data_IF_697270108125
#
_entry.id   IF_697270108125
#
_cell.length_a   1.000
_cell.length_b   1.000
_cell.length_c   1.000
_cell.angle_alpha   90.00
_cell.angle_beta   90.00
_cell.angle_gamma   90.00
#
_symmetry.space_group_name_H-M   'P 1'
#
loop_
_entity.id
_entity.type
_entity.pdbx_description
1 polymer ?
#
# COMPACT_ATOMS: atom_id res chain seq x y z
N UNK A 1 19.86 -25.82 24.87
CA UNK A 1 21.13 -25.51 24.87
C UNK A 1 21.89 -26.32 23.37
N UNK A 2 21.88 -24.73 22.15
CA UNK A 2 22.51 -24.99 21.44
C UNK A 2 23.12 -23.60 21.19
N UNK A 3 24.43 -23.16 21.32
CA UNK A 3 24.70 -22.27 20.79
C UNK A 3 25.74 -22.06 19.41
N UNK A 4 24.98 -20.94 18.57
CA UNK A 4 25.38 -21.07 17.12
C UNK A 4 26.35 -19.46 17.19
N UNK A 5 28.12 -20.11 16.73
CA UNK A 5 28.42 -18.86 16.89
C UNK A 5 28.77 -18.49 15.71
N UNK A 6 29.02 -16.79 15.37
CA UNK A 6 29.20 -16.25 14.52
C UNK A 6 30.21 -15.92 14.00
N UNK A 7 30.99 -16.40 13.24
CA UNK A 7 32.52 -16.14 12.86
C UNK A 7 32.64 -15.08 11.82
N UNK A 8 33.66 -14.07 12.36
CA UNK A 8 33.77 -12.77 12.25
C UNK A 8 34.88 -12.77 10.89
N UNK A 9 34.68 -12.45 9.73
CA UNK A 9 35.77 -12.95 9.00
C UNK A 9 36.10 -11.23 7.89
N UNK A 10 36.94 -11.10 8.96
CA UNK A 10 37.87 -9.90 8.62
C UNK A 10 39.30 -10.18 7.21
N UNK A 11 38.52 -9.21 6.46
CA UNK A 11 39.72 -9.13 4.91
C UNK A 11 40.75 -7.98 5.18
N UNK A 12 41.99 -7.87 5.29
CA UNK A 12 42.79 -7.33 4.67
C UNK A 12 43.52 -7.49 3.75
N UNK A 13 43.77 -6.45 2.98
CA UNK A 13 44.88 -6.34 1.81
C UNK A 13 45.29 -4.57 2.03
N UNK A 14 46.57 -4.93 2.15
CA UNK A 14 47.64 -3.95 2.28
C UNK A 14 48.33 -4.39 0.89
N UNK A 15 48.09 -3.40 -0.49
CA UNK A 15 49.29 -3.15 -1.16
C UNK A 15 49.95 -2.10 -1.71
N UNK A 16 51.51 -1.87 -0.60
CA UNK A 16 52.16 -0.43 -1.03
C UNK A 16 53.03 -1.38 -2.25
N UNK A 17 53.17 -0.34 -2.89
CA UNK A 17 53.82 -0.41 -4.11
C UNK A 17 54.81 1.04 -4.41
N UNK A 18 56.15 1.34 -3.98
CA UNK A 18 56.93 2.35 -4.49
C UNK A 18 57.04 1.98 -5.62
N UNK A 19 57.31 3.15 -6.72
CA UNK A 19 57.72 3.00 -8.04
C UNK A 19 58.51 4.22 -8.19
N UNK A 20 59.88 4.30 -8.45
CA UNK A 20 60.90 5.65 -8.75
C UNK A 20 60.89 5.00 -10.15
N UNK A 21 60.57 5.86 -11.06
CA UNK A 21 61.02 6.31 -12.72
C UNK A 21 60.85 6.82 -13.50
N UNK A 22 61.86 7.68 -14.02
CA UNK A 22 62.28 8.87 -15.44
C UNK A 22 61.68 9.59 -15.96
N UNK A 23 61.99 10.60 -15.95
CA UNK A 23 62.07 11.71 -16.57
C UNK A 23 61.77 11.98 -17.99
N UNK A 24 60.64 11.88 -18.88
CA UNK A 24 60.61 12.23 -20.02
C UNK A 24 60.04 13.21 -20.41
N UNK A 25 60.10 13.76 -22.05
CA UNK A 25 59.77 14.97 -22.03
C UNK A 25 58.78 15.30 -22.98
N UNK A 26 57.77 16.57 -22.52
CA UNK A 26 56.60 16.99 -22.80
C UNK A 26 55.85 16.04 -23.90
N UNK A 27 54.86 14.89 -24.29
CA UNK A 27 54.16 15.09 -24.73
C UNK A 27 52.96 15.96 -24.43
N UNK A 28 52.22 16.61 -25.24
CA UNK A 28 50.42 17.29 -24.75
C UNK A 28 50.08 16.29 -24.85
N UNK A 29 49.09 15.85 -23.96
CA UNK A 29 48.04 15.13 -23.71
C UNK A 29 46.64 16.02 -24.02
N UNK A 30 46.00 14.73 -24.39
CA UNK A 30 44.53 14.75 -24.54
C UNK A 30 43.60 15.60 -23.45
N UNK A 31 43.41 16.56 -23.29
CA UNK A 31 42.51 16.48 -21.58
C UNK A 31 41.30 16.25 -22.60
N UNK A 32 41.54 15.10 -22.27
CA UNK A 32 39.68 14.02 -21.90
C UNK A 32 38.83 14.44 -20.91
N UNK A 33 38.00 15.63 -21.79
CA UNK A 33 36.67 16.47 -21.31
C UNK A 33 36.15 15.26 -20.30
N UNK A 34 36.44 14.85 -18.87
CA UNK A 34 34.86 14.14 -18.63
C UNK A 34 33.71 14.60 -18.74
N UNK A 35 32.64 13.64 -19.34
CA UNK A 35 31.37 13.87 -19.58
C UNK A 35 30.75 13.61 -18.30
N UNK A 36 30.59 14.65 -17.60
CA UNK A 36 29.60 14.80 -15.96
C UNK A 36 28.66 14.26 -16.80
N UNK A 37 28.26 13.06 -17.33
CA UNK A 37 26.67 12.13 -16.94
C UNK A 37 26.07 13.11 -15.90
N UNK A 38 24.87 13.73 -16.01
CA UNK A 38 24.32 14.28 -15.39
C UNK A 38 23.43 12.90 -15.05
N UNK A 39 23.44 12.59 -14.04
CA UNK A 39 22.40 11.89 -13.14
C UNK A 39 21.12 12.23 -13.36
N UNK A 40 20.08 11.08 -14.48
CA UNK A 40 18.73 12.07 -15.05
C UNK A 40 18.47 12.25 -13.03
N UNK A 41 17.67 13.40 -13.21
CA UNK A 41 16.40 13.00 -11.63
C UNK A 41 15.69 12.15 -11.56
N UNK A 42 16.26 11.21 -10.48
CA UNK A 42 14.78 10.33 -10.79
C UNK A 42 13.41 10.78 -10.20
N UNK A 43 12.54 10.34 -10.99
CA UNK A 43 11.03 10.79 -11.37
C UNK A 43 10.36 10.58 -10.25
N UNK A 44 9.75 11.85 -9.64
CA UNK A 44 9.43 11.97 -8.39
C UNK A 44 8.36 10.61 -8.11
N UNK A 45 8.49 9.97 -7.27
CA UNK A 45 7.57 8.44 -6.33
C UNK A 45 6.17 9.02 -6.45
N UNK A 46 5.37 8.20 -7.63
CA UNK A 46 4.14 8.22 -7.68
C UNK A 46 3.20 8.10 -5.87
N UNK A 47 2.36 9.58 -5.82
CA UNK A 47 1.65 9.51 -4.47
C UNK A 47 0.55 8.24 -4.73
N UNK A 48 0.54 7.51 -3.64
CA UNK A 48 -0.90 7.37 -3.41
C UNK A 48 -1.59 7.68 -2.57
N UNK A 49 -3.12 7.12 -2.78
CA UNK A 49 -4.38 7.85 -2.42
C UNK A 49 -5.70 6.64 -2.44
N UNK A 50 -6.53 6.84 -1.81
CA UNK A 50 -7.59 6.55 -2.07
C UNK A 50 -8.43 7.81 -2.42
N UNK A 51 -9.85 7.14 -3.77
CA UNK A 51 -10.59 8.08 -4.44
C UNK A 51 -12.08 7.75 -3.40
N UNK A 52 -12.75 9.21 -2.25
CA UNK A 52 -13.59 9.35 -2.25
C UNK A 52 -15.33 9.08 -3.34
N UNK A 53 -16.02 8.78 -2.66
CA UNK A 53 -17.30 9.10 -3.87
C UNK A 53 -17.27 10.44 -4.86
N UNK A 54 -16.78 10.92 -4.43
CA UNK A 54 -16.53 12.27 -5.51
C UNK A 54 -15.52 12.42 -6.23
N UNK A 55 -14.69 11.08 -6.28
CA UNK A 55 -13.48 11.28 -7.06
C UNK A 55 -12.24 11.68 -6.77
N UNK A 56 -12.55 12.47 -5.23
CA UNK A 56 -11.43 13.14 -4.57
C UNK A 56 -10.43 12.72 -4.03
N UNK A 57 -9.26 12.38 -4.17
CA UNK A 57 -8.18 11.99 -3.87
C UNK A 57 -7.52 12.27 -2.44
N UNK A 58 -7.58 11.43 -1.54
CA UNK A 58 -7.21 11.23 -0.27
C UNK A 58 -6.13 10.52 0.15
N UNK A 59 -5.17 11.27 0.86
CA UNK A 59 -4.05 10.37 1.57
C UNK A 59 -4.26 10.37 3.13
N UNK A 60 -4.28 8.91 3.31
CA UNK A 60 -4.58 8.33 4.73
C UNK A 60 -5.68 8.93 5.52
N UNK A 61 -6.84 8.82 4.72
CA UNK A 61 -8.54 9.59 5.03
C UNK A 61 -8.44 8.40 6.48
N UNK A 62 -9.14 9.30 7.18
CA UNK A 62 -10.05 8.69 8.53
C UNK A 62 -11.36 7.65 8.33
N UNK A 63 -11.60 8.15 6.84
CA UNK A 63 -12.53 7.57 6.36
C UNK A 63 -12.86 7.23 5.06
N UNK A 64 -13.38 5.83 5.16
CA UNK A 64 -13.61 5.67 3.67
C UNK A 64 -15.37 5.19 3.37
N UNK A 65 -16.32 5.40 2.45
CA UNK A 65 -17.00 5.33 2.44
C UNK A 65 -16.84 4.04 1.23
N UNK A 66 -17.38 2.92 1.66
CA UNK A 66 -17.07 1.48 0.54
C UNK A 66 -18.58 1.34 -0.21
N UNK A 67 -19.77 2.03 0.19
CA UNK A 67 -21.16 2.17 -0.71
C UNK A 67 -21.32 3.42 -0.77
N UNK A 68 -21.18 4.03 -2.31
CA UNK A 68 -21.00 5.53 -2.26
C UNK A 68 -22.60 5.66 -2.63
N UNK A 69 -23.76 4.93 -3.00
CA UNK A 69 -25.18 5.30 -3.54
C UNK A 69 -25.76 5.57 -2.38
N UNK A 70 -25.79 4.58 -1.05
CA UNK A 70 -26.31 4.76 -0.31
C UNK A 70 -25.83 5.27 1.56
N UNK A 71 -24.35 5.47 1.39
CA UNK A 71 -23.80 5.45 2.31
C UNK A 71 -24.04 4.03 3.36
N UNK A 72 -24.32 2.87 3.09
CA UNK A 72 -24.64 1.89 3.79
C UNK A 72 -23.74 1.08 4.18
N UNK A 73 -22.06 1.09 3.78
CA UNK A 73 -21.30 0.68 4.51
C UNK A 73 -19.67 1.52 4.82
N UNK A 74 -19.18 1.63 5.15
CA UNK A 74 -17.53 2.01 4.82
C UNK A 74 -17.01 1.75 6.41
N UNK A 75 -15.68 2.47 6.38
CA UNK A 75 -14.79 2.51 7.50
C UNK A 75 -14.25 3.85 8.09
N UNK A 76 -14.31 4.01 9.53
CA UNK A 76 -13.90 5.31 9.83
C UNK A 76 -12.97 5.00 11.48
N UNK A 77 -12.59 5.75 11.70
CA UNK A 77 -11.27 5.81 12.79
C UNK A 77 -10.26 5.27 12.12
N UNK A 78 -10.08 5.52 11.18
CA UNK A 78 -8.93 4.53 10.14
C UNK A 78 -7.26 5.39 10.95
N UNK A 79 -6.58 4.54 11.78
CA UNK A 79 -5.57 4.54 12.40
C UNK A 79 -4.46 4.00 11.29
N UNK A 80 -3.86 4.61 10.40
CA UNK A 80 -2.59 4.03 9.30
C UNK A 80 -1.50 4.01 10.11
N UNK A 81 -0.90 2.37 10.04
CA UNK A 81 0.19 1.91 10.53
C UNK A 81 1.37 1.70 9.44
N UNK A 82 0.85 1.84 8.09
CA UNK A 82 1.56 1.92 6.78
C UNK A 82 1.11 2.86 5.47
N UNK A 83 1.84 3.31 5.05
CA UNK A 83 1.25 3.84 3.43
C UNK A 83 2.41 3.88 2.44
N UNK A 84 2.28 2.79 1.60
CA UNK A 84 3.18 2.25 0.66
C UNK A 84 2.87 1.89 -0.54
N UNK A 85 3.52 2.13 -1.90
CA UNK A 85 2.93 1.96 -2.65
C UNK A 85 2.71 0.38 -2.92
N UNK A 86 3.35 -0.55 -1.92
CA UNK A 86 2.52 -2.11 -2.52
C UNK A 86 1.66 -1.98 -1.34
N UNK A 87 1.47 -1.79 -0.03
CA UNK A 87 0.70 -1.76 0.65
C UNK A 87 0.29 -1.05 1.96
N UNK A 88 -0.86 -0.20 2.05
CA UNK A 88 -1.16 0.51 2.98
C UNK A 88 -2.05 -0.73 4.11
N UNK A 89 -2.17 -0.24 5.60
CA UNK A 89 -2.57 -0.81 6.24
C UNK A 89 -3.06 0.27 7.67
N UNK A 90 -3.97 -0.45 7.89
CA UNK A 90 -4.61 0.30 8.91
C UNK A 90 -5.62 -0.22 10.17
N UNK A 91 -5.84 -0.11 11.31
CA UNK A 91 -7.03 -0.58 12.29
C UNK A 91 -8.27 0.82 12.25
N UNK A 92 -9.41 0.58 12.43
CA UNK A 92 -10.69 0.99 12.89
C UNK A 92 -11.56 0.70 12.89
N UNK A 93 -12.78 1.18 12.34
CA UNK A 93 -14.30 0.20 12.79
C UNK A 93 -14.66 0.13 11.25
N UNK A 94 -15.32 -0.97 10.76
CA UNK A 94 -16.83 -0.83 9.85
C UNK A 94 -17.68 -0.45 10.34
N UNK A 95 -18.37 0.13 9.29
CA UNK A 95 -20.08 0.43 9.11
C UNK A 95 -20.70 -0.01 8.45
N UNK A 96 -21.88 -1.02 8.69
CA UNK A 96 -22.57 -1.57 7.72
C UNK A 96 -24.06 -1.66 8.14
N UNK A 97 -24.97 -1.24 7.44
CA UNK A 97 -26.20 -0.81 7.35
C UNK A 97 -26.76 -2.65 7.20
N UNK A 98 -27.60 -3.28 7.98
CA UNK A 98 -28.28 -4.40 7.60
C UNK A 98 -29.53 -3.99 6.56
N UNK A 99 -29.94 -3.48 6.38
CA UNK A 99 -30.78 -2.83 5.41
C UNK A 99 -31.91 -4.08 6.19
N UNK A 100 -32.82 -3.81 7.06
CA UNK A 100 -33.88 -4.83 7.82
C UNK A 100 -34.47 -4.34 8.07
N UNK A 101 -35.87 -3.98 7.58
CA UNK A 101 -36.75 -4.61 6.27
C UNK A 101 -35.83 -3.46 5.13
N UNK A 102 -35.77 -2.84 4.90
CA UNK A 102 -35.09 -2.24 4.11
C UNK A 102 -34.19 -0.67 4.38
N UNK A 103 -33.16 -0.75 3.96
CA UNK A 103 -32.04 0.33 4.16
C UNK A 103 -32.31 1.65 4.74
N UNK A 104 -33.40 2.18 4.80
CA UNK A 104 -34.05 3.65 4.99
C UNK A 104 -34.34 3.10 6.73
N UNK A 105 -34.75 2.09 6.81
CA UNK A 105 -35.31 1.52 7.93
C UNK A 105 -34.46 0.66 9.11
N UNK A 106 -33.25 -0.18 8.51
CA UNK A 106 -31.89 -1.07 8.43
C UNK A 106 -31.47 -0.53 9.69
N UNK A 107 -30.63 -1.80 10.49
CA UNK A 107 -29.74 -0.41 11.71
C UNK A 107 -28.47 -0.69 11.47
N UNK A 108 -27.47 0.14 11.87
CA UNK A 108 -26.42 0.12 11.45
C UNK A 108 -25.64 -0.63 12.79
N UNK A 109 -24.69 -1.36 11.75
CA UNK A 109 -23.87 -1.99 13.03
C UNK A 109 -22.39 -1.50 12.50
N UNK A 110 -21.57 -1.92 13.93
CA UNK A 110 -20.08 -1.25 13.86
C UNK A 110 -19.41 -2.69 14.30
N UNK A 111 -17.97 -2.78 13.49
CA UNK A 111 -17.01 -3.94 13.50
C UNK A 111 -15.83 -3.82 13.54
N UNK A 112 -14.75 -3.58 14.67
CA UNK A 112 -13.51 -3.74 14.82
C UNK A 112 -13.00 -4.02 13.72
N UNK A 113 -12.10 -3.78 13.00
CA UNK A 113 -11.56 -4.20 11.31
C UNK A 113 -9.66 -3.75 11.69
N UNK A 114 -9.07 -4.47 10.80
CA UNK A 114 -7.34 -4.32 10.69
C UNK A 114 -7.89 -4.38 9.06
N UNK A 115 -7.31 -3.48 8.06
CA UNK A 115 -7.70 -3.13 7.06
C UNK A 115 -6.80 -2.87 5.89
N UNK A 116 -6.49 -4.06 5.25
CA UNK A 116 -5.21 -3.92 4.17
C UNK A 116 -5.62 -3.18 2.63
N UNK A 117 -4.78 -2.29 2.50
CA UNK A 117 -5.46 -1.89 0.74
C UNK A 117 -3.93 -1.89 0.18
N UNK A 118 -4.27 -2.37 -1.15
CA UNK A 118 -3.20 -2.80 -2.13
C UNK A 118 -3.69 -2.71 -3.60
N UNK A 119 -2.99 -3.49 -4.78
CA UNK A 119 -3.20 -2.97 -5.86
C UNK A 119 -3.40 -1.65 -5.94
N UNK A 120 -2.86 -1.41 -7.71
CA UNK A 120 -3.04 -0.07 -8.09
C UNK A 120 -3.42 0.18 -9.28
N UNK A 121 -3.87 1.36 -9.64
CA UNK A 121 -4.22 1.85 -11.18
C UNK A 121 -3.53 3.45 -11.04
N UNK A 122 -3.66 3.93 -11.86
CA UNK A 122 -3.42 5.48 -12.46
C UNK A 122 -4.88 6.42 -12.10
N UNK A 123 -4.30 7.78 -11.22
CA UNK A 123 -5.54 8.41 -11.32
C UNK A 123 -5.92 8.80 -12.52
N UNK A 124 -6.95 9.20 -13.51
CA UNK A 124 -7.63 9.82 -14.25
C UNK A 124 -7.05 11.09 -14.56
N UNK A 125 -6.49 11.70 -15.08
CA UNK A 125 -6.20 13.32 -15.16
C UNK A 125 -5.30 13.70 -14.08
N UNK A 126 -4.97 12.75 -13.82
CA UNK A 126 -3.65 13.51 -12.37
C UNK A 126 -2.51 12.51 -12.34
N UNK A 127 -1.37 13.27 -13.96
CA UNK A 127 -0.03 12.16 -13.30
C UNK A 127 0.39 12.85 -12.43
N UNK A 128 1.23 11.79 -11.71
CA UNK A 128 1.83 11.21 -10.61
C UNK A 128 1.46 10.93 -9.61
N UNK A 129 -0.51 10.18 -9.77
CA UNK A 129 -0.81 9.60 -8.42
C UNK A 129 -1.21 8.52 -9.11
N UNK A 130 -1.51 7.57 -8.12
CA UNK A 130 -2.12 5.95 -8.11
C UNK A 130 -2.70 5.79 -7.16
N UNK A 131 -4.23 5.03 -7.17
CA UNK A 131 -5.00 4.83 -6.05
C UNK A 131 -4.91 3.07 -6.03
N UNK A 132 -4.98 2.75 -4.86
CA UNK A 132 -5.60 1.48 -4.65
C UNK A 132 -6.53 1.10 -4.46
N UNK A 133 -6.73 0.02 -5.46
CA UNK A 133 -7.84 -0.59 -6.39
C UNK A 133 -8.61 -1.88 -5.37
N UNK A 134 -7.92 -2.03 -4.64
CA UNK A 134 -8.61 -3.30 -3.11
C UNK A 134 -8.38 -3.09 -1.85
N UNK A 135 -9.33 -3.43 -1.23
CA UNK A 135 -9.06 -3.46 0.14
C UNK A 135 -9.73 -4.89 0.78
N UNK A 136 -8.82 -5.51 1.88
CA UNK A 136 -8.90 -6.98 2.41
C UNK A 136 -9.38 -6.10 3.84
N UNK A 137 -10.02 -6.90 4.29
CA UNK A 137 -10.85 -6.65 5.62
C UNK A 137 -10.61 -7.69 6.46
N UNK A 138 -10.01 -7.66 8.06
CA UNK A 138 -10.07 -8.60 8.73
C UNK A 138 -10.51 -8.20 9.90
N UNK A 139 -11.81 -9.26 10.30
CA UNK A 139 -12.15 -9.32 11.66
C UNK A 139 -12.01 -10.09 13.00
N UNK A 140 -10.95 -9.51 13.68
CA UNK A 140 -10.62 -10.07 14.76
C UNK A 140 -11.73 -10.23 15.68
N UNK A 141 -12.78 -9.44 16.42
CA UNK A 141 -13.96 -9.86 16.69
C UNK A 141 -15.16 -10.34 16.68
N UNK A 142 -14.91 -10.63 15.44
CA UNK A 142 -16.06 -11.02 14.99
C UNK A 142 -16.49 -9.90 13.39
N UNK A 143 -17.62 -10.40 12.58
CA UNK A 143 -17.90 -9.58 11.63
C UNK A 143 -19.29 -9.62 10.99
N UNK A 144 -20.06 -8.81 10.05
CA UNK A 144 -20.95 -9.00 9.20
C UNK A 144 -21.25 -10.19 8.60
N UNK A 145 -22.83 -10.86 8.76
CA UNK A 145 -22.89 -11.80 7.50
C UNK A 145 -22.91 -11.34 6.33
N UNK A 146 -22.37 -12.35 5.43
CA UNK A 146 -22.17 -11.94 4.04
C UNK A 146 -23.08 -12.96 3.36
N UNK A 147 -24.06 -12.93 2.82
CA UNK A 147 -25.13 -13.64 2.25
C UNK A 147 -24.90 -13.89 0.72
N UNK A 148 -24.73 -15.29 1.01
CA UNK A 148 -23.62 -16.15 -0.36
C UNK A 148 -24.99 -17.15 -1.09
N UNK A 149 -25.49 -17.21 -1.93
CA UNK A 149 -26.36 -17.79 -2.77
C UNK A 149 -25.50 -19.37 -2.98
N UNK A 150 -26.20 -20.69 -2.27
CA UNK A 150 -25.67 -21.89 -2.23
C UNK A 150 -26.17 -22.49 -3.86
N UNK A 151 -25.20 -23.20 -4.22
CA UNK A 151 -25.76 -23.97 -5.35
C UNK A 151 -27.24 -24.56 -5.13
N UNK A 152 -27.98 -25.09 -4.44
CA UNK A 152 -29.61 -25.25 -4.46
C UNK A 152 -30.21 -23.65 -4.29
N UNK A 153 -29.76 -22.65 -4.81
CA UNK A 153 -30.35 -21.72 -4.69
C UNK A 153 -30.62 -20.71 -3.37
N UNK A 154 -30.52 -21.50 -2.42
CA UNK A 154 -30.71 -20.71 -0.64
C UNK A 154 -30.26 -19.84 -0.32
N UNK A 155 -30.38 -18.63 -0.02
CA UNK A 155 -29.39 -17.65 0.63
C UNK A 155 -28.98 -17.87 2.41
N UNK A 156 -28.00 -17.82 2.30
CA UNK A 156 -27.20 -18.34 3.16
C UNK A 156 -26.40 -17.66 4.25
N UNK A 157 -26.17 -17.13 5.62
CA UNK A 157 -25.41 -16.28 5.95
C UNK A 157 -23.81 -16.75 6.16
N UNK A 158 -23.26 -16.49 5.82
CA UNK A 158 -21.36 -16.89 6.33
C UNK A 158 -21.33 -15.61 7.59
N UNK A 159 -19.96 -16.11 7.49
CA UNK A 159 -19.09 -14.83 8.53
C UNK A 159 -17.46 -15.07 8.00
N UNK A 160 -17.31 -15.46 7.32
CA UNK A 160 -15.11 -14.97 6.92
C UNK A 160 -14.55 -14.40 7.66
N UNK A 161 -13.56 -14.87 8.21
CA UNK A 161 -12.69 -13.62 9.21
C UNK A 161 -11.74 -12.94 7.89
N UNK A 162 -12.24 -12.68 6.80
CA UNK A 162 -11.20 -11.70 5.95
C UNK A 162 -12.32 -11.42 4.43
N UNK A 163 -12.54 -10.67 4.32
CA UNK A 163 -13.18 -10.10 3.06
C UNK A 163 -12.87 -9.57 2.21
N UNK A 164 -12.51 -9.36 0.75
CA UNK A 164 -12.03 -8.65 0.38
C UNK A 164 -12.46 -7.88 -1.35
N UNK A 165 -12.55 -6.64 -1.36
CA UNK A 165 -13.50 -5.81 -1.81
C UNK A 165 -12.52 -5.06 -3.11
N UNK A 166 -13.31 -4.73 -3.87
CA UNK A 166 -12.76 -3.50 -4.95
C UNK A 166 -13.10 -2.07 -4.08
N UNK A 167 -11.92 -1.25 -4.68
CA UNK A 167 -12.26 -0.06 -3.89
C UNK A 167 -12.57 0.82 -5.28
N UNK A 168 -13.56 1.47 -4.81
CA UNK A 168 -14.14 2.72 -5.73
C UNK A 168 -14.02 3.26 -6.10
N UNK A 169 -14.29 4.61 -7.12
CA UNK A 169 -14.14 4.19 -8.63
C UNK A 169 -12.48 4.83 -9.33
#
# INVERSE_FOLDING_TARGET
MNRGRFTTMASRLAVAALGLGLVGPAGAAPTSAAAITRAGAAAPAAQFVVLNCLGQAQVKPGTIALACADNGAGLTHLRWISWTPELASAYGTEWQNDCKPSCAQGHVHHYPVVVMLWGSAAVNGHPGQQRYTEATLSYPQGRPAVYVRSCNGTVVATYPATQTLPLGP
#
